data_IF_800169597907
#
_entry.id   IF_800169597907
#
_cell.length_a   1.000
_cell.length_b   1.000
_cell.length_c   1.000
_cell.angle_alpha   90.00
_cell.angle_beta   90.00
_cell.angle_gamma   90.00
#
_symmetry.space_group_name_H-M   'P 1'
#
loop_
_entity.id
_entity.type
_entity.pdbx_description
1 polymer ?
#
# COMPACT_ATOMS: atom_id res chain seq x y z
N UNK A 1 -25.70 28.55 -19.28
CA UNK A 1 -26.18 29.50 -18.75
C UNK A 1 -25.11 29.64 -17.57
N UNK A 2 -24.22 30.15 -17.71
CA UNK A 2 -23.79 30.88 -16.76
C UNK A 2 -23.29 32.39 -17.05
N UNK A 3 -23.87 33.12 -16.98
CA UNK A 3 -23.51 34.57 -17.88
C UNK A 3 -23.07 35.80 -16.46
N UNK A 4 -23.51 35.74 -15.76
CA UNK A 4 -23.24 36.82 -14.45
C UNK A 4 -22.46 36.76 -13.23
N UNK A 5 -21.23 35.81 -13.34
CA UNK A 5 -20.13 35.84 -12.35
C UNK A 5 -19.56 37.53 -12.86
N UNK A 6 -18.72 37.98 -11.39
CA UNK A 6 -18.34 39.36 -11.16
C UNK A 6 -16.59 38.87 -12.38
N UNK A 7 -16.77 39.62 -13.10
CA UNK A 7 -15.52 39.98 -14.25
C UNK A 7 -14.50 40.89 -13.01
N UNK A 8 -13.71 40.49 -13.46
CA UNK A 8 -12.46 41.47 -13.27
C UNK A 8 -12.27 42.83 -13.84
N UNK A 9 -11.99 43.87 -13.28
CA UNK A 9 -11.84 45.09 -14.15
C UNK A 9 -11.02 44.77 -15.20
N UNK A 10 -11.07 44.98 -16.19
CA UNK A 10 -10.57 45.35 -17.71
C UNK A 10 -10.28 44.16 -18.33
N UNK A 11 -10.95 42.99 -17.65
CA UNK A 11 -11.19 41.82 -18.93
C UNK A 11 -12.11 42.02 -19.86
N UNK A 12 -12.41 41.37 -21.10
CA UNK A 12 -13.39 41.29 -21.85
C UNK A 12 -13.73 39.61 -21.68
N UNK A 13 -13.61 38.22 -21.24
CA UNK A 13 -13.50 37.19 -20.72
C UNK A 13 -12.78 36.59 -21.73
N UNK A 14 -12.18 36.84 -23.02
CA UNK A 14 -11.60 36.10 -24.10
C UNK A 14 -9.93 36.10 -23.15
N UNK A 15 -9.76 36.70 -22.17
CA UNK A 15 -8.33 36.53 -21.43
C UNK A 15 -8.43 35.06 -20.49
N UNK A 16 -9.39 34.23 -20.82
CA UNK A 16 -9.41 32.58 -19.83
C UNK A 16 -8.26 31.99 -20.68
N UNK A 17 -7.79 32.17 -21.48
CA UNK A 17 -6.35 31.34 -22.24
C UNK A 17 -4.94 32.05 -21.62
N UNK A 18 -4.92 33.66 -21.40
CA UNK A 18 -4.27 34.17 -20.54
C UNK A 18 -4.15 34.24 -19.04
N UNK A 19 -5.38 33.92 -18.56
CA UNK A 19 -5.97 33.76 -17.01
C UNK A 19 -4.58 32.87 -16.24
N UNK A 20 -3.79 32.61 -15.49
CA UNK A 20 -2.29 31.89 -14.80
C UNK A 20 -3.50 30.66 -14.86
N UNK A 21 -2.45 29.68 -15.92
CA UNK A 21 -2.61 27.86 -15.91
C UNK A 21 -2.29 27.65 -14.60
N UNK A 22 -2.66 27.25 -13.91
CA UNK A 22 -1.92 26.75 -12.96
C UNK A 22 -0.69 25.96 -13.22
N UNK A 23 0.39 26.16 -12.61
CA UNK A 23 1.62 25.35 -12.93
C UNK A 23 1.46 24.01 -12.83
N UNK A 24 2.10 22.90 -14.12
CA UNK A 24 1.73 22.14 -14.45
C UNK A 24 2.26 21.20 -13.09
N UNK A 25 3.21 21.06 -12.50
CA UNK A 25 3.75 20.77 -11.18
C UNK A 25 2.42 20.67 -10.13
N UNK A 26 2.00 21.68 -9.77
CA UNK A 26 0.57 22.02 -8.74
C UNK A 26 -0.37 20.79 -9.34
N UNK A 27 -0.70 20.71 -10.57
CA UNK A 27 -2.05 19.55 -11.15
C UNK A 27 -1.30 18.17 -11.06
N UNK A 28 -0.36 17.97 -11.32
CA UNK A 28 0.47 16.81 -11.36
C UNK A 28 0.52 16.26 -9.80
N UNK A 29 1.27 17.28 -8.78
CA UNK A 29 0.62 17.18 -7.13
C UNK A 29 -0.21 17.05 -6.52
N UNK A 30 -1.40 17.30 -7.05
CA UNK A 30 -2.69 17.04 -6.91
C UNK A 30 -3.34 16.00 -7.50
N UNK A 31 -3.05 15.82 -8.34
CA UNK A 31 -3.51 14.53 -8.89
C UNK A 31 -2.64 13.26 -8.45
N UNK A 32 -1.26 13.23 -8.03
CA UNK A 32 -0.35 12.09 -7.39
C UNK A 32 -0.77 12.03 -6.29
N UNK A 33 -1.17 12.83 -5.21
CA UNK A 33 -1.60 12.86 -3.95
C UNK A 33 -2.98 11.97 -4.04
N UNK A 34 -3.89 12.47 -4.71
CA UNK A 34 -5.26 11.93 -4.90
C UNK A 34 -4.96 10.15 -4.98
N UNK A 35 -4.64 10.08 -6.41
CA UNK A 35 -4.09 8.62 -6.85
C UNK A 35 -3.41 7.71 -5.31
N UNK A 36 -2.61 8.14 -5.17
CA UNK A 36 -2.07 7.40 -3.66
C UNK A 36 -2.93 7.43 -2.51
N UNK A 37 -4.27 7.96 -2.85
CA UNK A 37 -4.88 8.20 -1.17
C UNK A 37 -5.67 6.64 -1.57
N UNK A 38 -5.90 6.86 -2.88
CA UNK A 38 -7.05 5.41 -3.17
C UNK A 38 -6.29 4.12 -3.55
N UNK A 39 -4.89 4.31 -3.67
CA UNK A 39 -4.09 2.83 -3.40
C UNK A 39 -4.05 2.87 -1.85
N UNK A 40 -3.74 3.46 -1.06
CA UNK A 40 -3.95 3.17 0.33
C UNK A 40 -5.22 2.48 0.98
N UNK A 41 -6.24 3.02 0.26
CA UNK A 41 -7.68 2.06 0.91
C UNK A 41 -7.17 0.59 0.35
N UNK A 42 -7.45 -0.35 -0.38
CA UNK A 42 -6.76 -1.24 -0.51
C UNK A 42 -5.99 -2.02 0.25
N UNK A 43 -4.57 -1.06 0.09
CA UNK A 43 -3.73 -1.18 1.29
C UNK A 43 -4.50 -1.60 2.60
N UNK A 44 -5.21 -0.58 3.11
CA UNK A 44 -5.49 -0.81 4.45
C UNK A 44 -5.98 -1.19 4.59
N UNK A 45 -7.18 -2.01 4.13
CA UNK A 45 -7.96 -3.29 3.79
C UNK A 45 -7.35 -4.50 4.02
N UNK A 46 -6.27 -4.88 3.59
CA UNK A 46 -5.49 -5.87 3.22
C UNK A 46 -4.77 -6.49 4.78
N UNK A 47 -4.21 -4.73 5.47
CA UNK A 47 -3.33 -4.63 6.57
C UNK A 47 -4.37 -4.89 7.45
N UNK A 48 -5.69 -4.73 7.98
CA UNK A 48 -6.88 -5.12 8.82
C UNK A 48 -7.06 -6.71 8.92
N UNK A 49 -7.28 -7.48 7.82
CA UNK A 49 -6.97 -8.64 7.86
C UNK A 49 -5.56 -9.18 8.01
N UNK A 50 -4.69 -8.78 7.79
CA UNK A 50 -3.17 -9.13 8.29
C UNK A 50 -2.68 -8.96 9.82
N UNK A 51 -3.51 -7.75 10.31
CA UNK A 51 -3.38 -7.59 11.77
C UNK A 51 -4.56 -8.36 12.60
N UNK A 52 -5.42 -8.76 12.02
CA UNK A 52 -6.74 -9.71 12.51
C UNK A 52 -6.16 -11.01 12.80
N UNK A 53 -5.00 -11.88 11.49
CA UNK A 53 -4.71 -12.57 11.86
C UNK A 53 -3.15 -12.77 12.74
N UNK A 54 -2.23 -11.30 12.44
CA UNK A 54 -1.03 -12.05 12.82
C UNK A 54 -1.31 -11.12 14.61
N UNK A 55 -1.89 -10.14 14.48
CA UNK A 55 -2.46 -9.65 16.09
C UNK A 55 -2.96 -10.71 16.94
N UNK A 56 -4.35 -11.23 16.50
CA UNK A 56 -4.79 -12.58 17.16
C UNK A 56 -3.74 -13.58 18.20
N UNK A 57 -2.49 -13.67 17.51
CA UNK A 57 -1.65 -15.04 17.51
C UNK A 57 -0.80 -13.78 18.76
N UNK A 58 -0.26 -12.59 17.81
CA UNK A 58 0.60 -12.02 19.08
C UNK A 58 0.01 -11.70 20.62
N UNK A 59 -1.18 -11.25 20.36
CA UNK A 59 -2.25 -10.82 21.90
C UNK A 59 -2.36 -12.08 22.54
N UNK A 60 -2.44 -13.61 22.10
CA UNK A 60 -2.27 -15.00 22.70
C UNK A 60 -1.25 -15.59 23.17
N UNK A 61 0.20 -14.91 22.43
CA UNK A 61 1.13 -15.60 23.31
C UNK A 61 2.14 -14.40 23.83
N UNK A 62 1.72 -13.06 24.23
CA UNK A 62 2.26 -12.12 24.71
C UNK A 62 1.73 -11.80 26.04
N UNK A 63 -0.15 -11.83 25.67
CA UNK A 63 -1.02 -11.15 27.21
C UNK A 63 -1.99 -12.32 27.25
N UNK A 64 -2.09 -13.48 26.68
CA UNK A 64 -2.35 -14.67 26.97
C UNK A 64 -4.09 -14.59 26.64
N UNK A 65 -4.13 -13.79 26.04
CA UNK A 65 -5.51 -13.75 25.07
C UNK A 65 -6.60 -14.67 24.87
N UNK A 66 -7.57 -15.29 25.15
CA UNK A 66 -8.09 -16.17 24.53
C UNK A 66 -9.18 -15.94 23.66
N UNK A 67 -9.82 -16.47 22.56
CA UNK A 67 -10.39 -16.13 22.18
C UNK A 67 -11.38 -17.01 21.29
N UNK A 68 -12.40 -17.40 21.61
CA UNK A 68 -13.48 -18.56 20.71
C UNK A 68 -13.44 -18.72 19.41
N UNK A 69 -13.63 -17.65 18.84
CA UNK A 69 -13.49 -17.40 17.47
C UNK A 69 -12.23 -17.68 16.74
N UNK A 70 -10.93 -16.89 17.23
CA UNK A 70 -10.06 -17.11 16.74
C UNK A 70 -9.83 -18.32 16.83
N UNK A 71 -9.58 -19.27 17.96
CA UNK A 71 -9.73 -20.68 18.45
C UNK A 71 -10.62 -21.65 17.36
N UNK A 72 -11.04 -21.45 16.90
CA UNK A 72 -11.97 -22.20 16.14
C UNK A 72 -11.94 -22.23 14.83
N UNK A 73 -11.01 -20.46 14.23
CA UNK A 73 -10.56 -20.44 13.14
C UNK A 73 -9.35 -21.12 12.40
N UNK A 74 -8.55 -21.30 13.87
CA UNK A 74 -7.57 -22.29 13.82
C UNK A 74 -6.53 -22.17 12.92
N UNK A 75 -6.04 -21.14 12.61
CA UNK A 75 -4.61 -20.01 11.81
C UNK A 75 -3.69 -20.69 11.96
N UNK A 76 -2.82 -20.63 10.92
CA UNK A 76 -1.65 -21.50 11.22
C UNK A 76 -0.76 -20.01 11.57
N UNK A 77 0.35 -20.47 12.35
CA UNK A 77 1.40 -19.85 13.34
C UNK A 77 2.08 -18.71 12.14
N UNK A 78 1.88 -17.48 12.43
CA UNK A 78 2.56 -16.80 11.54
C UNK A 78 4.24 -16.11 11.09
N UNK A 79 4.01 -16.41 9.79
CA UNK A 79 5.62 -16.13 9.55
C UNK A 79 6.50 -15.12 9.93
N UNK A 80 7.73 -14.79 10.43
CA UNK A 80 8.02 -13.42 10.20
C UNK A 80 7.97 -12.61 9.53
N UNK A 81 7.98 -12.87 8.58
CA UNK A 81 7.91 -11.68 7.69
C UNK A 81 6.46 -11.00 7.18
N UNK A 82 5.88 -11.92 8.03
CA UNK A 82 4.11 -11.20 8.00
C UNK A 82 4.08 -10.09 9.21
N UNK A 83 4.67 -10.25 10.49
CA UNK A 83 5.16 -9.20 11.04
C UNK A 83 5.51 -7.96 10.78
N UNK A 84 6.67 -8.00 9.74
CA UNK A 84 7.85 -6.66 9.87
C UNK A 84 6.12 -6.37 8.20
N UNK A 85 5.65 -7.20 7.55
CA UNK A 85 4.85 -6.57 6.66
C UNK A 85 3.39 -5.74 7.45
N UNK A 86 3.09 -6.22 8.63
CA UNK A 86 2.14 -5.47 9.60
C UNK A 86 2.54 -4.21 9.34
N UNK A 87 3.88 -3.76 9.72
CA UNK A 87 4.52 -2.60 10.13
C UNK A 87 4.03 -1.61 8.72
N UNK A 88 3.76 -2.09 7.25
CA UNK A 88 3.68 -1.32 6.36
C UNK A 88 2.32 -0.34 6.22
N UNK A 89 1.64 0.02 7.19
CA UNK A 89 0.91 1.56 7.87
C UNK A 89 2.01 2.37 7.80
N UNK A 90 2.96 2.36 8.49
CA UNK A 90 4.24 3.08 8.85
C UNK A 90 4.37 4.39 7.42
N UNK A 91 4.54 3.55 6.25
CA UNK A 91 4.83 4.23 4.90
C UNK A 91 3.26 5.31 4.89
N UNK A 92 2.58 4.48 4.53
CA UNK A 92 0.91 5.38 4.43
C UNK A 92 0.92 6.34 5.63
N UNK A 93 1.15 6.72 6.83
CA UNK A 93 1.17 7.29 7.88
C UNK A 93 2.48 8.48 7.19
N UNK A 94 3.30 7.97 7.21
CA UNK A 94 4.28 9.30 6.62
C UNK A 94 4.12 10.20 5.14
N UNK A 95 3.60 9.03 4.33
CA UNK A 95 3.45 10.10 2.69
C UNK A 95 2.04 10.61 3.07
N UNK A 96 1.50 10.38 4.12
CA UNK A 96 -0.31 11.57 4.34
C UNK A 96 0.28 12.34 5.02
N UNK A 97 1.26 12.48 5.88
CA UNK A 97 2.09 13.57 6.73
C UNK A 97 2.61 14.31 5.86
N UNK A 98 3.43 13.78 4.63
CA UNK A 98 4.41 14.65 3.96
C UNK A 98 3.51 15.49 2.95
N UNK A 99 2.10 15.58 2.87
CA UNK A 99 0.98 16.19 1.68
C UNK A 99 0.59 17.39 2.06
N UNK A 100 0.30 17.70 3.06
CA UNK A 100 0.37 19.22 3.24
C UNK A 100 1.34 20.15 3.46
N UNK A 101 2.51 19.82 3.90
CA UNK A 101 3.26 20.96 3.03
C UNK A 101 4.39 20.44 2.53
N UNK A 102 3.95 19.56 1.30
CA UNK A 102 4.99 19.00 0.30
C UNK A 102 6.32 18.44 0.68
N UNK A 103 6.39 17.83 2.19
CA UNK A 103 7.53 17.74 2.53
C UNK A 103 8.46 16.30 1.55
N UNK A 104 9.34 17.03 0.69
CA UNK A 104 10.08 15.60 0.14
C UNK A 104 10.85 14.85 0.73
N UNK A 105 11.54 15.48 2.00
CA UNK A 105 12.53 14.35 2.70
C UNK A 105 11.39 13.36 3.72
N UNK A 106 10.21 13.97 3.90
CA UNK A 106 9.30 12.94 4.47
C UNK A 106 8.46 11.76 3.31
N UNK A 107 8.15 12.42 2.50
CA UNK A 107 8.00 11.43 1.45
C UNK A 107 9.11 10.29 0.79
N UNK A 108 10.11 10.68 0.68
CA UNK A 108 10.94 9.98 0.30
C UNK A 108 11.32 8.94 2.06
N UNK A 109 11.40 9.18 2.89
CA UNK A 109 11.20 8.16 4.06
C UNK A 109 9.59 7.00 4.26
N UNK A 110 8.82 7.81 3.50
CA UNK A 110 7.53 7.17 2.95
C UNK A 110 7.90 5.86 2.23
N UNK A 111 8.71 6.74 1.03
CA UNK A 111 9.21 5.58 -0.14
C UNK A 111 10.13 4.61 0.30
N UNK A 112 11.27 4.80 1.10
CA UNK A 112 11.76 3.29 1.40
C UNK A 112 11.31 2.60 2.40
N UNK A 113 10.56 3.36 3.89
CA UNK A 113 9.92 2.59 4.34
C UNK A 113 8.79 1.60 3.81
N UNK A 114 8.30 1.96 2.32
CA UNK A 114 7.62 1.15 1.48
C UNK A 114 8.05 -0.11 0.70
N UNK A 115 9.22 0.22 0.53
CA UNK A 115 9.94 -1.09 0.27
C UNK A 115 10.59 -1.70 1.24
N UNK A 116 10.80 -1.45 2.44
CA UNK A 116 11.18 -2.12 3.65
C UNK A 116 10.21 -3.00 4.19
N UNK A 117 9.16 -2.47 4.26
CA UNK A 117 8.06 -2.91 5.16
C UNK A 117 6.99 -3.20 4.18
N UNK A 118 6.92 -3.06 2.90
CA UNK A 118 6.31 -3.61 2.04
C UNK A 118 6.50 -4.48 1.07
N UNK A 119 7.30 -4.49 0.19
CA UNK A 119 7.92 -5.33 -0.82
C UNK A 119 9.08 -6.13 -0.34
N UNK A 120 9.82 -6.12 0.15
CA UNK A 120 10.97 -6.95 0.99
C UNK A 120 10.41 -8.04 1.42
N UNK A 121 9.35 -7.96 2.69
CA UNK A 121 8.99 -8.79 3.55
C UNK A 121 7.94 -9.66 2.41
N UNK A 122 7.11 -9.58 1.17
CA UNK A 122 6.58 -9.94 0.25
C UNK A 122 7.62 -10.95 -0.53
N UNK A 123 8.87 -10.52 -0.68
CA UNK A 123 9.92 -11.59 -1.56
C UNK A 123 10.50 -12.63 -0.70
N UNK A 124 10.32 -12.24 0.44
CA UNK A 124 11.03 -13.46 1.67
C UNK A 124 10.08 -14.53 1.82
N UNK A 125 8.39 -13.99 1.76
CA UNK A 125 7.77 -14.60 1.95
C UNK A 125 6.84 -15.56 0.88
N UNK A 126 7.47 -14.87 -0.95
CA UNK A 126 7.90 -15.25 -2.40
C UNK A 126 8.74 -16.51 -1.75
N UNK A 127 9.84 -16.10 -1.72
CA UNK A 127 11.02 -16.95 -1.93
C UNK A 127 10.83 -18.36 -1.01
N UNK A 128 10.19 -17.86 0.45
CA UNK A 128 10.21 -19.16 1.40
C UNK A 128 8.99 -20.23 0.97
N UNK A 129 7.95 -19.67 0.41
CA UNK A 129 6.68 -20.30 -0.29
C UNK A 129 6.86 -21.24 -1.44
N UNK A 130 8.00 -21.07 -2.19
CA UNK A 130 8.31 -21.31 -3.37
C UNK A 130 8.61 -22.92 -3.32
N UNK A 131 9.17 -23.87 -2.29
CA UNK A 131 8.84 -25.31 -2.40
C UNK A 131 7.62 -25.69 -2.32
N UNK A 132 6.87 -25.56 -0.89
CA UNK A 132 5.32 -25.63 -0.85
C UNK A 132 4.45 -25.42 -2.20
N UNK A 133 4.51 -24.69 -2.85
CA UNK A 133 4.32 -23.73 -4.34
C UNK A 133 4.27 -24.96 -5.71
N UNK A 134 5.69 -25.39 -5.66
CA UNK A 134 6.06 -26.10 -6.51
C UNK A 134 5.69 -27.98 -6.15
N UNK A 135 5.92 -28.27 -4.78
CA UNK A 135 5.40 -29.28 -4.12
C UNK A 135 4.01 -29.86 -4.79
N UNK A 136 2.70 -28.49 -4.03
CA UNK A 136 1.48 -28.49 -4.65
C UNK A 136 0.84 -28.32 -6.29
N UNK A 137 2.02 -27.72 -6.79
CA UNK A 137 1.63 -27.79 -7.96
C UNK A 137 2.07 -29.19 -9.10
N UNK A 138 3.09 -29.89 -8.51
CA UNK A 138 3.38 -31.00 -8.94
C UNK A 138 2.46 -32.24 -8.76
N UNK A 139 2.11 -32.12 -7.43
CA UNK A 139 1.50 -33.30 -6.57
C UNK A 139 0.33 -32.61 -5.80
N UNK A 140 -0.81 -32.34 -6.32
CA UNK A 140 -1.89 -31.35 -5.76
C UNK A 140 -2.35 -32.67 -4.82
N UNK A 141 -2.65 -33.72 -4.52
CA UNK A 141 -3.41 -34.98 -4.01
C UNK A 141 -2.48 -35.21 -2.95
N UNK A 142 -1.33 -35.45 -3.43
CA UNK A 142 0.08 -35.99 -2.26
C UNK A 142 0.59 -34.84 -1.67
N UNK A 143 0.72 -33.42 -1.80
CA UNK A 143 1.32 -32.49 -1.09
C UNK A 143 0.78 -32.71 0.28
N UNK A 144 1.73 -31.78 1.17
CA UNK A 144 1.37 -31.92 2.57
C UNK A 144 0.55 -30.23 3.19
N UNK A 145 0.63 -29.87 1.98
CA UNK A 145 0.07 -28.40 2.04
C UNK A 145 -0.49 -28.03 2.97
N UNK A 146 -0.52 -27.28 3.61
CA UNK A 146 -1.78 -26.84 5.12
C UNK A 146 -2.81 -25.89 4.48
N UNK A 147 -4.16 -26.50 4.55
CA UNK A 147 -5.39 -26.17 4.13
C UNK A 147 -6.13 -25.28 4.88
N UNK A 148 -6.48 -23.84 4.29
CA UNK A 148 -7.52 -23.56 4.88
C UNK A 148 -8.59 -23.79 5.30
N UNK A 149 -9.37 -24.25 6.35
CA UNK A 149 -10.61 -25.13 6.82
C UNK A 149 -10.48 -26.37 6.01
N UNK A 150 -9.18 -27.11 5.41
CA UNK A 150 -9.57 -28.00 4.94
C UNK A 150 -9.88 -28.28 3.54
N UNK A 151 -10.19 -26.89 3.17
CA UNK A 151 -10.33 -26.90 1.74
C UNK A 151 -9.81 -26.33 0.57
N UNK A 152 -9.05 -24.66 1.00
CA UNK A 152 -8.25 -24.01 -0.13
C UNK A 152 -6.71 -24.03 0.57
N UNK A 153 -5.74 -24.58 -0.39
CA UNK A 153 -4.24 -24.81 0.15
C UNK A 153 -3.49 -23.41 0.25
N UNK A 154 -3.35 -22.97 1.54
CA UNK A 154 -2.59 -21.47 2.20
C UNK A 154 -1.30 -21.14 1.32
N UNK A 155 -0.46 -21.85 0.75
CA UNK A 155 0.16 -21.55 -0.67
C UNK A 155 -0.53 -20.75 -1.65
N UNK A 156 -1.42 -21.60 -1.96
CA UNK A 156 -2.57 -20.42 -3.18
C UNK A 156 -2.66 -18.96 -2.57
N UNK A 157 -3.30 -19.03 -1.31
CA UNK A 157 -3.51 -17.87 -0.92
C UNK A 157 -2.52 -16.31 -0.45
N UNK A 158 -1.66 -17.07 0.01
CA UNK A 158 -0.68 -16.36 -0.08
C UNK A 158 0.24 -15.93 -1.09
N UNK A 159 0.16 -16.52 -2.95
CA UNK A 159 0.54 -16.48 -3.49
C UNK A 159 0.00 -15.03 -4.48
N UNK A 160 -2.27 -15.21 -3.90
CA UNK A 160 -2.70 -14.50 -4.67
C UNK A 160 -2.53 -13.17 -3.65
N UNK A 161 -2.49 -13.12 -2.04
CA UNK A 161 -1.84 -11.94 -1.35
C UNK A 161 -0.46 -11.22 -2.00
N UNK A 162 0.37 -12.05 -2.60
CA UNK A 162 1.93 -11.38 -2.73
C UNK A 162 1.35 -10.85 -3.98
N UNK A 163 0.52 -10.93 -4.83
CA UNK A 163 0.36 -10.73 -6.10
C UNK A 163 -0.13 -9.11 -6.29
N UNK A 164 -1.20 -9.30 -4.79
CA UNK A 164 -1.69 -7.96 -4.93
C UNK A 164 -0.94 -7.30 -4.51
N UNK A 165 -0.44 -7.75 -2.97
CA UNK A 165 0.11 -6.68 -2.54
C UNK A 165 1.73 -5.76 -3.06
N UNK A 166 2.31 -6.23 -3.92
CA UNK A 166 3.46 -6.41 -5.10
C UNK A 166 2.62 -5.05 -5.43
N UNK A 167 1.68 -5.44 -5.73
CA UNK A 167 1.04 -4.13 -6.79
C UNK A 167 0.60 -3.05 -6.25
N UNK A 168 -0.02 -3.73 -5.01
CA UNK A 168 -0.07 -2.00 -4.49
C UNK A 168 1.00 -0.89 -3.49
N UNK A 169 2.30 -1.68 -2.98
CA UNK A 169 3.26 -1.05 -3.02
C UNK A 169 3.85 -0.89 -4.06
N UNK A 170 4.23 -1.46 -5.28
CA UNK A 170 4.95 -0.86 -6.43
C UNK A 170 4.45 0.19 -7.09
N UNK A 171 2.76 0.40 -7.59
CA UNK A 171 2.56 1.29 -8.04
C UNK A 171 2.38 2.71 -6.77
N UNK A 172 2.21 2.33 -5.70
CA UNK A 172 2.44 3.36 -4.12
C UNK A 172 3.95 4.00 -4.48
N UNK A 173 4.86 3.27 -4.55
CA UNK A 173 5.82 3.80 -5.18
C UNK A 173 6.22 4.35 -6.24
N UNK A 174 5.78 4.46 -7.42
CA UNK A 174 5.41 4.63 -8.52
C UNK A 174 5.43 6.18 -8.36
N UNK A 175 4.04 6.23 -7.51
CA UNK A 175 3.36 7.46 -7.77
C UNK A 175 3.84 8.03 -7.07
N UNK A 176 4.36 7.66 -5.23
CA UNK A 176 5.47 8.64 -4.49
C UNK A 176 6.51 9.12 -5.15
N UNK A 177 7.37 8.46 -6.49
CA UNK A 177 8.54 8.87 -7.15
C UNK A 177 8.14 10.41 -8.16
N UNK A 178 6.95 10.16 -8.56
CA UNK A 178 6.50 11.78 -9.37
C UNK A 178 6.26 12.68 -8.53
N UNK A 179 5.24 12.45 -7.61
CA UNK A 179 5.14 13.24 -6.69
C UNK A 179 6.04 13.81 -6.18
N UNK A 180 6.91 12.93 -5.54
CA UNK A 180 7.99 13.43 -5.39
C UNK A 180 9.32 14.82 -6.29
N UNK A 181 9.08 14.05 -7.57
CA UNK A 181 9.72 15.07 -8.95
C UNK A 181 8.86 16.39 -8.71
N UNK A 182 7.70 16.25 -8.93
CA UNK A 182 6.71 17.72 -8.77
C UNK A 182 6.98 18.38 -7.61
N UNK A 183 7.12 17.69 -6.27
CA UNK A 183 7.68 18.35 -5.63
C UNK A 183 9.14 18.99 -5.73
N UNK A 184 10.42 18.49 -6.41
CA UNK A 184 11.50 18.90 -6.57
C UNK A 184 11.51 20.14 -6.82
N UNK A 185 12.60 21.36 -6.52
CA UNK A 185 12.94 22.65 -7.02
C UNK A 185 13.60 22.61 -8.49
N UNK A 186 12.84 23.26 -9.34
CA UNK A 186 13.32 23.43 -10.81
C UNK A 186 14.83 24.13 -10.82
N UNK A 187 15.67 22.45 -11.40
CA UNK A 187 17.06 22.92 -11.44
C UNK A 187 17.30 24.20 -12.31
N UNK A 188 17.69 25.35 -11.82
CA UNK A 188 18.43 26.36 -12.43
C UNK A 188 19.61 25.75 -13.02
N UNK A 189 20.04 26.19 -14.53
CA UNK A 189 21.48 25.64 -14.84
C UNK A 189 21.78 26.71 -15.39
#
# INVERSE_FOLDING_TARGET
MSSRGVRAAGTDGNDFQNRQRIAQHYQESAQYKSVLKWFFVPHFLILVFMWLKVGSEFLRYNFGWKNAFFERLDMPAAYPWEYVWCLSFIPIVLALSSFQRNKLKVLHYAYYAEFICGIFPCMIGLGGQLPELLEYANDMEGSNTPTFKGIFPMVIIWYIFFAVALQIHGFSMYFMHHLAAAWAPVKRD
#
